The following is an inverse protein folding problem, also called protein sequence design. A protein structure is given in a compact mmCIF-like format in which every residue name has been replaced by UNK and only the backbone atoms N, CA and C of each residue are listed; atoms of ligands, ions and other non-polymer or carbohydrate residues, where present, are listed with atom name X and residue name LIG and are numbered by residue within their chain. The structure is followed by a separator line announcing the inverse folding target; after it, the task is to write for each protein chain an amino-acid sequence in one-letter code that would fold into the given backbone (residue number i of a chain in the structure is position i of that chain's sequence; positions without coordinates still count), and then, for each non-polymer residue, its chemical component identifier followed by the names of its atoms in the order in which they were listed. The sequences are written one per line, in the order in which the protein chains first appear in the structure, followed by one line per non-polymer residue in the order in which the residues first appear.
data_IF_535468392638
#
_entry.id   IF_535468392638
#
_cell.length_a   1.000
_cell.length_b   1.000
_cell.length_c   1.000
_cell.angle_alpha   90.00
_cell.angle_beta   90.00
_cell.angle_gamma   90.00
#
_symmetry.space_group_name_H-M   'P 1'
#
loop_
_entity.id
_entity.type
_entity.pdbx_description
1 polymer ?
#
# COMPACT_ATOMS: atom_id res chain seq x y z
N UNK A 1 1.16 -17.35 2.00
CA UNK A 1 -0.22 -17.54 0.73
C UNK A 1 0.33 -17.19 -0.19
N UNK A 2 0.46 -17.21 -1.63
CA UNK A 2 0.76 -17.12 -2.68
C UNK A 2 0.00 -16.46 -3.48
N UNK A 3 0.24 -14.49 -3.21
CA UNK A 3 -0.64 -13.96 -3.64
C UNK A 3 -1.36 -14.08 -5.56
N UNK A 4 -1.92 -14.51 -5.81
CA UNK A 4 -1.89 -14.97 -7.15
C UNK A 4 -2.53 -13.57 -7.81
N UNK A 5 -2.21 -13.60 -9.48
CA UNK A 5 -2.35 -12.69 -10.41
C UNK A 5 -3.89 -12.28 -10.51
N UNK A 6 -4.81 -12.78 -9.40
CA UNK A 6 -6.47 -13.20 -10.15
C UNK A 6 -7.35 -12.00 -9.64
N UNK A 7 -6.53 -10.89 -9.04
CA UNK A 7 -7.19 -9.93 -8.17
C UNK A 7 -7.21 -8.86 -8.70
N UNK A 8 -6.36 -8.42 -9.44
CA UNK A 8 -6.01 -6.54 -9.86
C UNK A 8 -7.28 -6.79 -11.17
N UNK A 9 -7.98 -5.37 -11.13
CA UNK A 9 -8.80 -4.66 -11.97
C UNK A 9 -8.16 -4.92 -13.17
N UNK A 10 -9.06 -5.19 -14.43
CA UNK A 10 -8.17 -4.84 -15.62
C UNK A 10 -7.21 -5.79 -15.77
N UNK A 11 -6.83 -6.77 -14.92
CA UNK A 11 -5.62 -8.03 -15.41
C UNK A 11 -5.97 -8.81 -16.46
N UNK A 12 -5.54 -9.16 -17.12
CA UNK A 12 -5.65 -10.40 -18.15
C UNK A 12 -4.11 -11.04 -18.48
N UNK A 13 -4.51 -12.17 -18.62
CA UNK A 13 -3.70 -13.01 -19.08
C UNK A 13 -2.67 -12.19 -20.28
N UNK A 14 -3.93 -12.02 -21.08
CA UNK A 14 -3.32 -11.30 -22.72
C UNK A 14 -2.21 -10.13 -22.18
N UNK A 15 -3.07 -9.55 -21.05
CA UNK A 15 -1.90 -8.05 -21.21
C UNK A 15 -0.59 -8.91 -20.19
N UNK A 16 -0.98 -9.95 -19.20
CA UNK A 16 0.49 -9.85 -18.73
C UNK A 16 1.52 -11.00 -19.66
N UNK A 17 0.98 -11.61 -20.37
CA UNK A 17 1.72 -12.07 -21.51
C UNK A 17 2.22 -11.15 -22.58
N UNK A 18 1.74 -9.86 -22.46
CA UNK A 18 2.23 -8.86 -23.77
C UNK A 18 3.15 -8.16 -22.93
N UNK A 19 2.70 -7.68 -21.77
CA UNK A 19 4.05 -7.14 -20.83
C UNK A 19 5.19 -7.70 -20.65
N UNK A 20 5.46 -9.17 -20.46
CA UNK A 20 6.55 -10.06 -20.42
C UNK A 20 7.44 -9.78 -21.64
N UNK A 21 6.74 -9.38 -23.03
CA UNK A 21 7.81 -9.03 -23.92
C UNK A 21 8.03 -7.63 -23.95
N UNK A 22 7.91 -6.73 -23.36
CA UNK A 22 8.66 -5.34 -23.18
C UNK A 22 10.05 -5.26 -22.85
N UNK A 23 10.63 -4.40 -23.88
CA UNK A 23 12.10 -3.91 -23.37
C UNK A 23 12.32 -3.30 -22.68
N UNK A 24 13.70 -3.29 -22.10
CA UNK A 24 14.40 -1.98 -21.17
C UNK A 24 13.53 -0.62 -21.47
N UNK A 25 13.80 -0.50 -22.58
CA UNK A 25 13.59 1.30 -22.52
C UNK A 25 12.09 1.41 -22.64
N UNK A 26 11.04 0.52 -22.94
CA UNK A 26 9.60 0.34 -22.83
C UNK A 26 9.36 -0.14 -21.57
N UNK A 27 9.74 -0.82 -20.49
CA UNK A 27 9.56 -0.35 -19.27
C UNK A 27 9.58 0.82 -18.54
N UNK A 28 11.26 1.28 -18.73
CA UNK A 28 11.31 2.78 -18.53
C UNK A 28 10.40 3.66 -18.90
N UNK A 29 10.22 3.69 -20.31
CA UNK A 29 8.83 4.70 -19.97
C UNK A 29 7.53 4.62 -19.71
N UNK A 30 7.32 3.41 -19.35
CA UNK A 30 6.32 2.98 -18.53
C UNK A 30 6.61 3.20 -17.13
N UNK A 31 7.39 3.11 -16.63
CA UNK A 31 7.27 3.57 -15.26
C UNK A 31 7.12 5.00 -15.06
N UNK A 32 7.27 5.92 -16.21
CA UNK A 32 7.06 7.80 -16.02
C UNK A 32 5.52 7.85 -16.38
N UNK A 33 5.09 7.24 -17.26
CA UNK A 33 4.11 7.43 -17.86
C UNK A 33 2.57 6.59 -17.53
N UNK A 34 3.08 5.33 -16.83
CA UNK A 34 1.90 4.23 -16.37
C UNK A 34 0.45 5.39 -15.59
N UNK A 35 -0.74 5.42 -15.99
CA UNK A 35 -1.57 5.80 -14.83
C UNK A 35 -3.00 4.50 -14.71
N UNK A 36 -2.60 3.82 -14.30
CA UNK A 36 -3.11 2.81 -13.86
C UNK A 36 -2.27 1.28 -13.06
N UNK A 37 -3.16 0.89 -11.57
CA UNK A 37 -2.53 0.20 -11.18
C UNK A 37 -2.39 -1.33 -11.65
N UNK A 38 -3.25 -1.90 -12.49
CA UNK A 38 -2.51 -2.43 -13.57
C UNK A 38 -1.35 -2.85 -14.33
N UNK A 39 -0.94 -1.19 -15.53
CA UNK A 39 -0.24 -1.36 -16.22
C UNK A 39 1.17 -1.18 -15.12
N UNK A 40 1.27 -0.22 -14.10
CA UNK A 40 2.28 -0.50 -12.79
C UNK A 40 2.72 -1.50 -12.57
N UNK A 41 1.49 -2.77 -11.97
CA UNK A 41 1.48 -3.90 -11.74
C UNK A 41 2.41 -4.94 -12.72
N UNK A 42 1.86 -4.62 -13.58
CA UNK A 42 2.68 -5.01 -15.33
C UNK A 42 4.28 -4.82 -15.16
N UNK A 43 4.68 -4.03 -15.27
CA UNK A 43 5.16 -3.17 -15.53
C UNK A 43 6.18 -3.67 -14.59
N UNK A 44 6.33 -3.83 -13.51
CA UNK A 44 6.68 -4.46 -11.83
C UNK A 44 7.36 -5.99 -11.77
N UNK A 45 6.16 -6.72 -12.76
CA UNK A 45 6.51 -7.89 -12.64
C UNK A 45 7.42 -8.48 -14.17
N UNK A 46 6.71 -7.71 -14.97
CA UNK A 46 7.98 -7.73 -16.42
C UNK A 46 9.29 -7.36 -15.73
N UNK A 47 9.76 -6.11 -15.15
CA UNK A 47 11.44 -6.04 -14.48
C UNK A 47 11.70 -7.03 -13.80
N UNK A 48 10.94 -7.28 -13.40
CA UNK A 48 11.68 -8.26 -12.07
C UNK A 48 12.09 -9.72 -13.22
N UNK A 49 11.15 -10.08 -13.68
CA UNK A 49 11.15 -11.34 -14.89
C UNK A 49 12.07 -11.40 -15.77
N UNK A 50 12.33 -10.52 -16.02
CA UNK A 50 13.28 -9.87 -17.33
C UNK A 50 14.69 -9.06 -17.48
N UNK A 51 14.56 -7.98 -16.20
CA UNK A 51 15.47 -7.34 -16.02
C UNK A 51 16.51 -6.94 -15.22
N UNK A 52 16.15 -8.11 -14.24
CA UNK A 52 16.45 -8.07 -12.72
C UNK A 52 18.56 -8.10 -13.20
N UNK A 53 18.94 -8.81 -14.07
CA UNK A 53 20.18 -8.46 -14.25
C UNK A 53 21.03 -7.01 -15.51
N UNK A 54 19.73 -7.25 -15.72
CA UNK A 54 20.07 -5.69 -16.77
C UNK A 54 20.64 -4.67 -16.10
N UNK A 55 22.38 -4.16 -15.82
CA UNK A 55 22.81 -2.92 -15.37
C UNK A 55 22.77 -1.80 -15.67
N UNK A 56 22.36 -1.77 -17.15
CA UNK A 56 21.76 -0.21 -17.73
C UNK A 56 20.41 0.16 -17.11
N UNK A 57 19.73 -1.02 -17.15
CA UNK A 57 18.32 -0.87 -16.60
C UNK A 57 18.69 -0.48 -15.24
N UNK A 58 19.39 -0.73 -14.46
CA UNK A 58 19.08 -0.49 -13.31
C UNK A 58 20.14 1.00 -12.88
N UNK A 59 20.64 1.18 -13.59
CA UNK A 59 21.67 2.66 -13.85
C UNK A 59 20.27 3.75 -14.27
N UNK A 60 19.40 3.12 -15.21
CA UNK A 60 18.49 4.43 -15.61
C UNK A 60 17.71 5.01 -14.43
N UNK A 61 16.96 3.43 -13.89
CA UNK A 61 15.82 3.56 -12.94
C UNK A 61 16.45 4.63 -11.57
N UNK A 62 17.34 4.28 -11.31
CA UNK A 62 18.60 4.71 -10.15
C UNK A 62 18.38 6.32 -10.67
N UNK A 63 18.20 6.82 -11.94
CA UNK A 63 18.62 8.19 -12.86
C UNK A 63 16.73 8.54 -12.49
N UNK A 64 15.79 8.11 -12.02
CA UNK A 64 14.62 8.38 -12.13
C UNK A 64 14.20 8.42 -10.85
N UNK A 65 15.02 8.31 -10.15
CA UNK A 65 14.75 8.26 -8.21
C UNK A 65 14.30 9.50 -8.00
N UNK A 66 14.86 10.73 -8.31
CA UNK A 66 14.84 11.91 -8.06
C UNK A 66 13.73 12.49 -9.04
N UNK A 67 13.06 11.98 -9.87
CA UNK A 67 11.72 12.16 -10.45
C UNK A 67 10.42 12.03 -9.71
N UNK A 68 10.29 13.62 -9.12
CA UNK A 68 9.09 13.44 -8.43
C UNK A 68 7.41 13.65 -9.08
N UNK A 69 7.64 13.33 -10.74
CA UNK A 69 6.20 13.60 -11.54
C UNK A 69 5.62 12.87 -11.02
N UNK A 70 4.22 13.31 -10.54
CA UNK A 70 2.48 12.49 -10.33
C UNK A 70 1.63 11.69 -11.06
N UNK A 71 1.23 10.41 -11.84
CA UNK A 71 0.75 10.26 -12.13
C UNK A 71 -1.00 9.89 -11.32
N UNK A 72 -2.07 10.09 -11.89
CA UNK A 72 -3.01 9.82 -11.44
C UNK A 72 -3.06 8.44 -11.69
N UNK A 73 -3.33 7.21 -10.31
CA UNK A 73 -3.53 5.92 -10.54
C UNK A 73 -4.87 5.44 -10.61
N UNK A 74 -5.33 5.12 -11.62
CA UNK A 74 -6.45 4.81 -11.84
C UNK A 74 -7.20 2.88 -11.40
N UNK A 75 -8.00 2.61 -10.77
CA UNK A 75 -8.27 0.91 -10.50
C UNK A 75 -7.51 0.48 -9.17
N UNK A 76 -7.05 1.53 -8.37
CA UNK A 76 -6.52 1.25 -6.95
C UNK A 76 -7.19 -0.04 -6.34
N UNK A 77 -8.03 -1.05 -6.76
CA UNK A 77 -8.56 -1.90 -5.86
C UNK A 77 -7.23 -2.69 -5.54
N UNK A 78 -7.40 -3.23 -4.14
CA UNK A 78 -6.54 -4.09 -3.83
C UNK A 78 -5.17 -2.98 -4.15
N UNK A 79 -4.87 -1.93 -3.93
CA UNK A 79 -4.04 -1.39 -3.65
C UNK A 79 -3.88 -0.57 -2.57
N UNK A 80 -2.71 -1.09 -1.07
CA UNK A 80 -2.70 -0.35 0.35
C UNK A 80 -1.43 0.41 0.17
N UNK A 81 -1.70 1.93 -0.43
CA UNK A 81 -0.73 2.71 0.49
C UNK A 81 -1.13 3.25 1.37
N UNK A 82 -0.49 3.84 2.29
CA UNK A 82 -1.28 4.15 3.87
C UNK A 82 -1.52 5.65 3.71
N UNK A 83 -0.35 6.17 3.02
CA UNK A 83 -0.11 7.75 2.99
C UNK A 83 -1.25 8.37 1.73
N UNK A 84 -1.84 7.53 0.96
CA UNK A 84 -2.68 7.74 -0.27
C UNK A 84 -4.01 7.65 0.45
N UNK A 85 -4.11 5.89 1.24
CA UNK A 85 -6.05 6.51 2.00
C UNK A 85 -5.95 7.42 2.91
N UNK A 86 -5.24 7.83 3.79
CA UNK A 86 -5.00 8.75 4.37
C UNK A 86 -5.22 9.86 3.89
N UNK A 87 -4.51 10.78 2.61
CA UNK A 87 -5.14 11.78 1.52
C UNK A 87 -6.45 11.61 0.89
N UNK A 88 -6.96 10.46 0.85
CA UNK A 88 -8.43 9.95 0.06
C UNK A 88 -7.71 9.56 -1.03
N UNK A 89 -6.68 9.68 -1.88
CA UNK A 89 -6.48 9.58 -3.36
C UNK A 89 -6.61 7.75 -3.44
N UNK A 90 -6.55 6.82 -2.11
CA UNK A 90 -6.62 5.48 -2.24
C UNK A 90 -8.25 5.35 -1.44
N UNK A 91 -8.79 4.25 -1.68
CA UNK A 91 -10.31 3.89 -1.05
C UNK A 91 -9.60 2.71 -0.32
N UNK A 92 -9.88 2.37 0.85
CA UNK A 92 -8.93 1.48 1.28
C UNK A 92 -10.33 0.34 1.65
N UNK A 93 -10.22 -0.66 0.78
CA UNK A 93 -11.11 -1.99 0.44
C UNK A 93 -10.95 -3.43 1.52
N UNK A 94 -10.28 -3.07 2.58
CA UNK A 94 -10.02 -4.22 3.70
C UNK A 94 -8.83 -5.35 3.63
N UNK A 95 -8.64 -5.59 1.87
CA UNK A 95 -7.50 -6.51 1.62
C UNK A 95 -6.67 -5.30 0.69
N UNK A 96 -5.23 -6.29 0.65
CA UNK A 96 -4.81 -5.83 -0.55
C UNK A 96 -3.41 -5.61 -0.47
N UNK A 97 -2.56 -5.33 -1.64
CA UNK A 97 -0.96 -5.48 -1.79
C UNK A 97 -0.57 -4.17 -0.81
N UNK A 98 0.30 -4.13 -0.07
CA UNK A 98 0.52 -3.28 0.85
C UNK A 98 1.78 -2.92 -0.06
N UNK A 99 1.92 -1.83 0.02
CA UNK A 99 3.51 -0.58 -0.82
C UNK A 99 4.08 0.42 -0.32
N UNK A 100 5.11 0.53 0.55
CA UNK A 100 5.69 1.71 1.27
C UNK A 100 6.00 2.53 0.25
N UNK A 101 6.26 2.54 -0.45
CA UNK A 101 6.51 3.59 -1.68
C UNK A 101 5.38 3.94 -2.55
N UNK A 102 5.21 4.95 -2.58
CA UNK A 102 4.31 6.37 -3.05
C UNK A 102 4.42 5.52 -4.83
N UNK A 103 3.85 4.72 -5.27
CA UNK A 103 3.65 4.29 -6.99
C UNK A 103 3.13 5.68 -7.58
N UNK A 104 2.15 6.32 -7.12
CA UNK A 104 2.08 7.27 -7.92
C UNK A 104 2.45 8.70 -8.00
N UNK A 105 4.51 8.75 -8.10
CA UNK A 105 5.13 9.15 -8.16
C UNK A 105 6.26 8.08 -9.10
N UNK A 106 6.75 8.70 -10.14
CA UNK A 106 7.86 8.01 -10.96
C UNK A 106 9.11 7.45 -9.98
N UNK A 107 9.66 8.21 -8.73
CA UNK A 107 10.63 8.06 -7.98
C UNK A 107 10.01 7.31 -7.20
N UNK A 108 8.73 6.75 -6.69
CA UNK A 108 8.50 5.94 -5.30
C UNK A 108 8.13 4.07 -6.66
N UNK A 109 7.96 4.44 -7.66
CA UNK A 109 7.48 3.34 -8.61
C UNK A 109 9.11 2.87 -8.81
N UNK A 110 10.07 4.07 -9.18
CA UNK A 110 11.68 3.57 -9.46
C UNK A 110 12.03 2.88 -8.47
N UNK A 111 11.86 3.01 -7.29
CA UNK A 111 12.66 2.52 -6.12
C UNK A 111 11.83 1.40 -5.88
N UNK A 112 10.79 1.22 -6.23
CA UNK A 112 9.96 0.12 -6.21
C UNK A 112 10.38 -1.19 -6.70
N UNK A 113 10.76 -0.82 -8.13
CA UNK A 113 11.68 -1.63 -8.91
C UNK A 113 12.92 -2.29 -8.79
N UNK A 114 13.59 -1.14 -8.60
CA UNK A 114 14.93 -1.44 -7.87
C UNK A 114 14.64 -2.45 -6.71
N UNK A 115 14.26 -2.58 -5.33
CA UNK A 115 13.71 -3.11 -4.05
C UNK A 115 13.50 -4.35 -4.81
N UNK A 116 12.62 -4.64 -5.37
CA UNK A 116 11.82 -5.75 -6.12
C UNK A 116 13.08 -6.42 -6.84
N UNK A 117 13.83 -5.94 -7.84
CA UNK A 117 14.70 -6.42 -8.64
C UNK A 117 16.36 -6.94 -7.59
N UNK A 118 16.61 -6.40 -6.75
CA UNK A 118 17.83 -6.37 -6.40
C UNK A 118 17.45 -6.64 -4.81
N UNK A 119 16.41 -6.88 -4.39
CA UNK A 119 15.97 -7.38 -3.15
C UNK A 119 16.68 -6.67 -2.06
N UNK A 120 17.40 -5.52 -1.85
CA UNK A 120 17.87 -4.52 -1.09
C UNK A 120 16.97 -3.58 -1.09
N UNK A 121 16.80 -2.91 -0.03
CA UNK A 121 16.28 -1.83 0.59
C UNK A 121 17.47 -0.69 1.29
N UNK A 122 17.28 0.59 0.59
CA UNK A 122 18.00 1.49 1.10
C UNK A 122 17.32 2.70 1.57
N UNK A 123 15.76 2.61 2.01
CA UNK A 123 14.53 3.52 2.17
C UNK A 123 13.32 3.23 1.40
N UNK A 124 12.08 3.97 1.91
CA UNK A 124 11.30 4.36 0.92
C UNK A 124 10.83 5.65 0.60
N UNK A 125 10.48 5.86 -0.29
CA UNK A 125 9.67 7.15 -1.91
C UNK A 125 8.57 6.81 -0.94
N UNK A 126 8.35 8.17 -0.42
CA UNK A 126 7.17 8.03 0.21
C UNK A 126 6.06 9.47 -0.97
N UNK A 127 4.88 9.78 -0.53
CA UNK A 127 4.32 10.85 -0.73
C UNK A 127 5.09 12.10 -0.35
N UNK A 128 5.24 12.09 0.92
CA UNK A 128 6.07 13.10 1.91
C UNK A 128 7.30 13.29 1.47
N UNK A 129 8.21 12.26 0.70
CA UNK A 129 9.81 12.21 0.38
C UNK A 129 9.82 13.89 -0.06
N UNK A 130 11.09 14.54 0.44
CA UNK A 130 11.62 15.86 0.13
C UNK A 130 12.87 15.17 -0.87
N UNK A 131 13.28 16.73 -1.50
CA UNK A 131 14.30 16.62 -2.88
C UNK A 131 15.41 15.78 -1.62
N UNK A 132 15.93 16.34 -0.47
CA UNK A 132 17.11 15.42 -0.17
C UNK A 132 16.81 14.17 0.02
N UNK A 133 15.38 13.67 0.59
CA UNK A 133 15.37 12.33 0.69
C UNK A 133 15.50 11.28 -0.18
N UNK A 134 14.91 11.95 -1.14
CA UNK A 134 15.38 11.16 -3.07
C UNK A 134 16.63 11.12 -3.30
N UNK A 135 16.96 12.71 -2.82
CA UNK A 135 19.24 12.12 -3.45
C UNK A 135 19.80 11.43 -2.43
N UNK A 136 19.57 11.27 -1.52
CA UNK A 136 20.00 9.99 0.05
C UNK A 136 19.35 8.89 -0.58
N UNK A 137 18.24 8.85 -1.05
CA UNK A 137 18.65 7.42 -1.62
C UNK A 137 18.75 7.12 -2.90
N UNK A 138 18.52 7.75 -3.96
CA UNK A 138 19.25 7.91 -5.06
C UNK A 138 20.70 7.73 -4.96
N UNK A 139 21.77 8.62 -4.39
CA UNK A 139 22.95 8.11 -4.05
C UNK A 139 23.19 6.37 -3.02
N UNK A 140 22.31 6.54 -2.49
CA UNK A 140 22.63 4.64 -1.72
C UNK A 140 22.51 3.42 -3.14
N UNK A 141 22.01 4.02 -3.83
CA UNK A 141 21.52 2.97 -5.19
C UNK A 141 22.78 3.18 -6.20
N UNK A 142 23.28 4.60 -6.52
CA UNK A 142 24.32 4.22 -7.21
C UNK A 142 26.07 3.85 -6.54
N UNK A 143 25.87 4.49 -5.43
CA UNK A 143 27.20 3.37 -4.22
C UNK A 143 26.97 1.72 -4.57
N UNK A 144 25.42 1.31 -4.59
CA UNK A 144 25.64 -0.23 -4.58
C UNK A 144 25.53 -0.57 -5.91
N UNK A 145 25.19 0.38 -7.04
CA UNK A 145 25.32 -0.26 -8.45
C UNK A 145 26.95 -0.58 -8.97
N UNK A 146 27.83 0.75 -8.19
CA UNK A 146 29.16 0.50 -8.57
C UNK A 146 30.02 -0.42 -7.23
N UNK A 147 29.03 -1.60 -7.03
CA UNK A 147 29.99 -2.32 -5.74
C UNK A 147 30.33 -1.60 -4.89
N UNK A 148 30.03 -0.52 -4.32
CA UNK A 148 30.52 -0.02 -2.86
C UNK A 148 29.85 -0.84 -1.83
N UNK A 149 29.80 -0.49 -0.54
CA UNK A 149 29.56 -1.03 0.19
C UNK A 149 28.23 -0.16 1.19
N UNK A 150 27.10 -0.55 1.54
CA UNK A 150 26.00 0.63 1.57
C UNK A 150 25.39 -0.19 2.44
N UNK A 151 24.59 0.97 3.96
CA UNK A 151 23.87 0.28 4.65
C UNK A 151 22.10 0.30 4.38
N UNK A 152 21.90 -0.90 4.48
CA UNK A 152 20.24 -1.28 4.38
C UNK A 152 19.52 -0.70 5.20
N UNK A 153 18.33 0.10 4.57
CA UNK A 153 17.37 0.46 5.59
C UNK A 153 16.75 -1.05 5.92
N UNK A 154 16.58 -0.95 7.36
CA UNK A 154 15.68 -1.48 7.68
C UNK A 154 14.60 -0.77 8.46
N UNK A 155 13.25 -1.18 8.39
CA UNK A 155 12.40 -0.93 8.68
C UNK A 155 11.71 -1.38 10.12
N UNK A 156 10.88 -0.90 10.63
CA UNK A 156 10.67 -1.24 12.16
C UNK A 156 9.65 -2.46 12.19
N UNK A 157 10.22 -3.13 13.41
CA UNK A 157 9.89 -4.83 13.32
C UNK A 157 8.63 -4.73 14.33
N UNK A 158 7.45 -5.04 14.00
CA UNK A 158 6.60 -4.90 15.20
C UNK A 158 6.06 -6.73 15.31
N UNK A 159 7.19 -6.72 16.67
CA UNK A 159 6.82 -8.05 17.08
C UNK A 159 5.83 -8.09 17.91
N UNK A 160 5.47 -9.91 17.80
CA UNK A 160 4.28 -10.34 18.24
C UNK A 160 2.83 -9.92 17.43
N UNK A 161 2.82 -9.00 16.25
CA UNK A 161 1.91 -8.64 15.91
C UNK A 161 1.32 -9.59 15.11
N UNK A 162 0.28 -9.70 14.74
CA UNK A 162 -0.68 -10.34 13.93
C UNK A 162 -0.88 -10.06 12.22
N UNK A 163 -0.46 -8.65 12.63
CA UNK A 163 -0.53 -8.32 11.00
C UNK A 163 0.23 -7.15 10.76
N UNK A 164 1.88 -7.52 10.80
CA UNK A 164 2.98 -6.63 11.03
C UNK A 164 3.11 -5.69 9.73
N UNK A 165 2.30 -5.49 8.89
CA UNK A 165 1.77 -5.51 7.48
C UNK A 165 0.78 -3.50 8.09
N UNK A 166 0.15 -4.04 8.45
CA UNK A 166 -0.83 -2.97 9.11
C UNK A 166 -0.50 -2.38 10.41
N UNK A 167 0.71 -1.99 10.92
CA UNK A 167 1.23 -2.18 12.40
C UNK A 167 1.87 -0.76 12.47
N UNK A 168 1.99 -0.09 11.73
CA UNK A 168 2.37 1.11 11.59
C UNK A 168 1.48 2.01 12.36
N UNK A 169 1.67 3.29 12.90
CA UNK A 169 0.79 4.61 13.35
C UNK A 169 0.30 4.84 11.73
N UNK A 170 1.28 5.41 10.94
CA UNK A 170 0.42 5.67 9.72
C UNK A 170 -1.21 4.72 8.89
N UNK A 171 -0.42 3.33 9.34
CA UNK A 171 -1.62 2.02 9.21
C UNK A 171 -2.72 2.42 10.11
N UNK A 172 -2.89 2.84 11.30
CA UNK A 172 -4.07 2.78 12.13
C UNK A 172 -5.01 4.56 11.93
N UNK A 173 -4.11 5.43 11.34
CA UNK A 173 -4.17 6.69 10.80
C UNK A 173 -5.25 6.55 9.91
N UNK A 174 -4.59 5.65 8.26
CA UNK A 174 -5.55 5.41 7.45
C UNK A 174 -6.87 4.68 7.90
N UNK A 175 -6.59 3.24 8.74
CA UNK A 175 -7.62 2.58 8.80
C UNK A 175 -9.00 3.59 9.94
N UNK A 176 -8.52 4.31 10.55
CA UNK A 176 -10.08 5.60 11.65
C UNK A 176 -10.16 6.58 10.67
N UNK A 177 -9.31 6.68 9.20
CA UNK A 177 -9.65 7.94 8.36
C UNK A 177 -10.86 7.20 7.22
N UNK A 178 -10.63 5.61 7.17
CA UNK A 178 -11.34 4.58 5.85
C UNK A 178 -12.60 4.51 6.50
N UNK A 179 -12.97 4.40 7.92
CA UNK A 179 -14.27 4.08 8.44
C UNK A 179 -15.52 5.34 8.46
N UNK A 180 -14.41 6.59 8.33
CA UNK A 180 -15.54 7.71 8.36
C UNK A 180 -16.51 7.76 6.62
N UNK A 181 -17.44 8.59 7.06
CA UNK A 181 -18.63 8.45 5.76
C UNK A 181 -17.84 9.18 4.73
N UNK A 182 -18.02 8.08 3.74
CA UNK A 182 -17.56 7.92 2.40
C UNK A 182 -18.44 7.75 1.09
N UNK A 183 -19.14 8.50 0.32
CA UNK A 183 -19.72 8.05 -0.69
C UNK A 183 -19.56 6.74 -1.70
N UNK A 184 -18.00 7.62 -2.05
CA UNK A 184 -17.32 6.54 -2.77
C UNK A 184 -17.62 4.58 -1.75
N UNK A 185 -17.26 5.23 -0.73
CA UNK A 185 -17.49 3.43 -0.36
C UNK A 185 -19.02 3.13 0.07
N UNK A 186 -20.07 3.91 0.48
CA UNK A 186 -21.23 3.37 0.53
C UNK A 186 -21.82 3.23 -0.84
N UNK A 187 -21.50 3.35 -2.13
CA UNK A 187 -21.57 2.87 -3.54
C UNK A 187 -20.69 1.85 -3.56
N UNK A 188 -20.32 1.44 -3.50
CA UNK A 188 -19.37 0.23 -3.30
C UNK A 188 -20.08 -1.02 -2.61
N UNK A 189 -20.04 -0.69 -1.60
CA UNK A 189 -21.17 -1.49 -0.46
C UNK A 189 -22.12 -1.91 -1.01
N UNK A 190 -23.33 -1.07 -1.57
CA UNK A 190 -24.41 -1.23 -2.52
C UNK A 190 -24.36 -1.89 -3.57
N UNK A 191 -23.37 -1.47 -4.29
CA UNK A 191 -23.15 -2.53 -5.68
C UNK A 191 -22.89 -3.71 -5.42
N UNK A 192 -22.00 -4.26 -4.55
CA UNK A 192 -21.97 -5.60 -4.00
C UNK A 192 -22.90 -6.00 -3.22
N UNK A 193 -23.75 -5.31 -2.39
CA UNK A 193 -24.98 -6.12 -1.92
C UNK A 193 -26.26 -6.42 -2.78
N UNK A 194 -26.59 -5.27 -3.65
CA UNK A 194 -27.42 -5.61 -5.13
C UNK A 194 -26.76 -6.78 -5.60
N UNK A 195 -25.56 -7.04 -6.28
CA UNK A 195 -24.83 -8.27 -6.95
C UNK A 195 -24.88 -9.45 -6.62
N UNK A 196 -24.72 -9.54 -5.32
CA UNK A 196 -24.26 -11.12 -4.42
C UNK A 196 -25.37 -11.21 -4.46
N UNK A 197 -26.10 -10.40 -3.22
CA UNK A 197 -27.08 -10.83 -2.10
C UNK A 197 -28.84 -10.39 -2.34
N UNK A 198 -28.58 -9.30 -3.80
CA UNK A 198 -30.03 -8.65 -3.86
C UNK A 198 -30.66 -7.86 -3.35
N UNK A 199 -29.84 -7.51 -2.32
CA UNK A 199 -30.05 -6.46 -1.10
C UNK A 199 -30.38 -4.71 -2.16
N UNK A 200 -30.84 -4.38 -1.35
CA UNK A 200 -30.61 -2.48 -1.13
C UNK A 200 -30.02 -2.10 -0.61
N UNK A 201 -30.33 -2.25 0.63
CA UNK A 201 -29.32 -1.85 1.78
C UNK A 201 -28.56 -2.88 2.73
N UNK A 202 -27.79 -2.71 3.96
CA UNK A 202 -26.92 -4.04 4.60
C UNK A 202 -28.13 -4.28 5.60
N UNK A 203 -28.54 -5.28 5.55
CA UNK A 203 -29.42 -6.53 6.87
C UNK A 203 -28.83 -5.55 8.35
N UNK A 204 -30.11 -5.50 8.74
CA UNK A 204 -29.46 -5.26 10.61
C UNK A 204 -28.90 -6.65 11.17
N UNK A 205 -29.21 -7.55 10.55
CA UNK A 205 -28.60 -8.90 11.55
C UNK A 205 -27.33 -9.01 10.80
N UNK A 206 -26.45 -10.13 11.63
CA UNK A 206 -25.10 -9.79 11.28
C UNK A 206 -25.26 -11.25 10.24
N UNK A 207 -24.09 -11.26 9.05
CA UNK A 207 -24.13 -12.26 8.29
C UNK A 207 -23.16 -11.83 7.14
N UNK A 208 -22.75 -12.56 6.05
CA UNK A 208 -21.86 -12.57 4.97
C UNK A 208 -22.06 -11.53 4.62
N UNK A 209 -22.77 -10.69 4.20
CA UNK A 209 -23.17 -9.23 3.67
C UNK A 209 -22.60 -8.14 4.05
N UNK A 210 -22.45 -8.10 5.59
CA UNK A 210 -20.86 -7.68 6.56
C UNK A 210 -19.43 -7.44 5.34
N UNK A 211 -19.31 -8.28 4.80
CA UNK A 211 -17.77 -8.68 4.23
C UNK A 211 -18.23 -7.83 2.33
N UNK A 212 -19.53 -7.00 2.49
CA UNK A 212 -19.46 -6.13 1.42
C UNK A 212 -19.29 -4.44 2.11
N UNK A 213 -19.22 -4.43 3.19
CA UNK A 213 -18.82 -3.36 3.76
C UNK A 213 -17.22 -3.66 4.15
N UNK A 214 -16.01 -2.22 2.97
CA UNK A 214 -15.09 -2.40 3.82
C UNK A 214 -14.84 -2.04 4.79
N UNK A 215 -15.28 -1.18 6.08
CA UNK A 215 -15.23 -1.01 6.97
C UNK A 215 -15.26 -2.10 7.70
N UNK A 216 -15.70 -3.42 7.84
CA UNK A 216 -15.81 -4.47 8.07
C UNK A 216 -14.37 -4.68 8.56
N UNK A 217 -13.10 -4.97 7.72
CA UNK A 217 -11.83 -5.29 7.61
C UNK A 217 -10.98 -3.80 8.86
N UNK A 218 -11.54 -2.65 8.44
CA UNK A 218 -11.23 -1.60 8.92
C UNK A 218 -11.09 -2.27 10.44
N UNK A 219 -12.34 -2.17 10.87
CA UNK A 219 -13.11 -2.01 12.22
C UNK A 219 -12.00 -3.63 12.81
N UNK A 220 -12.01 -4.42 12.23
CA UNK A 220 -11.51 -5.99 12.58
C UNK A 220 -9.47 -5.52 13.07
N UNK A 221 -8.88 -4.54 12.05
CA UNK A 221 -7.89 -4.42 11.70
C UNK A 221 -7.56 -3.43 13.27
N UNK A 222 -8.23 -2.25 13.63
CA UNK A 222 -8.07 -1.70 14.40
C UNK A 222 -8.35 -1.92 16.37
N UNK A 223 -9.38 -2.95 15.86
CA UNK A 223 -9.79 -3.93 17.11
C UNK A 223 -8.12 -4.80 17.66
N UNK A 224 -7.87 -5.63 16.58
CA UNK A 224 -6.56 -6.23 16.40
C UNK A 224 -5.37 -5.28 17.06
N UNK A 225 -4.59 -3.95 16.64
CA UNK A 225 -3.92 -2.98 17.06
C UNK A 225 -4.19 -2.02 18.08
N UNK A 226 -5.12 -2.35 18.97
CA UNK A 226 -5.45 -1.72 19.87
C UNK A 226 -5.92 -2.77 21.35
N UNK A 227 -5.66 -4.21 21.05
CA UNK A 227 -5.80 -5.55 21.85
C UNK A 227 -7.03 -5.79 21.69
N UNK A 228 -8.39 -5.11 21.33
CA UNK A 228 -9.52 -5.38 21.48
C UNK A 228 -9.90 -7.03 21.35
N UNK A 229 -10.44 -7.98 22.00
CA UNK A 229 -10.76 -9.30 21.78
C UNK A 229 -11.56 -9.47 20.79
N UNK A 230 -12.27 -8.93 20.90
CA UNK A 230 -13.79 -8.50 19.87
C UNK A 230 -14.15 -7.17 19.64
N UNK A 231 -14.75 -6.82 18.14
CA UNK A 231 -15.48 -5.60 17.72
C UNK A 231 -16.47 -5.24 19.13
N UNK A 232 -15.76 -4.09 20.03
CA UNK A 232 -16.57 -3.16 20.29
C UNK A 232 -17.60 -2.34 18.85
N UNK A 233 -19.14 -2.85 19.22
CA UNK A 233 -20.30 -1.93 19.09
C UNK A 233 -20.17 -0.92 19.19
N UNK A 234 -20.02 -0.07 20.53
CA UNK A 234 -20.16 1.05 21.11
C UNK A 234 -18.90 1.91 20.09
N UNK A 235 -17.54 1.66 19.74
CA UNK A 235 -16.43 2.23 19.35
C UNK A 235 -16.62 2.51 17.66
N UNK A 236 -17.84 3.44 17.43
CA UNK A 236 -18.17 4.28 16.09
C UNK A 236 -16.83 4.71 15.20
N UNK A 237 -17.47 4.71 13.90
CA UNK A 237 -16.14 6.24 13.25
C UNK A 237 -16.06 7.45 14.16
N UNK A 238 -17.15 8.28 14.90
CA UNK A 238 -16.34 8.97 15.99
C UNK A 238 -15.84 8.55 17.09
N UNK A 239 -16.25 7.87 17.46
CA UNK A 239 -15.69 7.26 18.56
C UNK A 239 -13.76 7.33 18.62
N UNK A 240 -13.53 6.42 17.25
CA UNK A 240 -12.20 6.32 16.69
C UNK A 240 -12.03 7.07 16.48
N UNK A 241 -12.14 8.20 15.36
CA UNK A 241 -11.70 9.51 15.66
C UNK A 241 -11.25 10.56 16.68
N UNK A 242 -12.42 10.58 17.66
CA UNK A 242 -11.82 10.81 19.09
C UNK A 242 -10.43 10.74 19.63
N UNK A 243 -10.65 8.79 20.22
CA UNK A 243 -9.50 8.37 20.67
C UNK A 243 -8.19 8.74 19.88
N UNK A 244 -7.75 8.89 18.03
CA UNK A 244 -7.26 9.02 17.42
C UNK A 244 -6.64 10.25 17.79
N UNK A 245 -7.36 11.66 18.17
CA UNK A 245 -7.16 13.13 18.07
C UNK A 245 -6.72 13.15 19.54
N UNK A 246 -7.07 12.33 20.10
CA UNK A 246 -6.90 12.48 22.11
C UNK A 246 -5.40 11.60 22.05
N UNK A 247 -5.07 10.58 21.33
CA UNK A 247 -4.00 9.40 21.90
C UNK A 247 -2.77 9.41 21.25
N UNK A 248 -3.06 9.43 19.54
CA UNK A 248 -2.24 9.21 18.46
C UNK A 248 -0.74 9.21 19.12
N UNK A 249 -0.28 10.97 19.73
CA UNK A 249 0.79 10.74 20.09
C UNK A 249 1.22 10.34 21.39
N UNK A 250 0.66 9.48 22.42
CA UNK A 250 0.61 8.46 23.10
C UNK A 250 0.76 6.79 22.89
N UNK A 251 0.27 6.70 21.41
CA UNK A 251 0.60 5.27 21.31
C UNK A 251 1.89 4.74 21.46
N UNK A 252 1.73 3.86 21.99
CA UNK A 252 3.30 2.73 22.24
C UNK A 252 3.19 1.67 21.67
N UNK A 253 4.06 0.87 20.77
CA UNK A 253 3.43 -0.89 20.36
C UNK A 253 4.60 -1.51 22.27
N UNK A 254 3.76 -2.53 21.91
CA UNK A 254 3.74 -3.21 23.19
C UNK A 254 4.55 -4.80 22.98
N UNK A 255 5.42 -5.21 22.39
CA UNK A 255 5.99 -6.09 22.05
C UNK A 255 5.48 -7.79 22.81
N UNK A 256 5.47 -7.32 24.15
CA UNK A 256 4.77 -8.95 24.57
C UNK A 256 3.55 -9.11 23.66
N UNK A 257 2.57 -7.97 23.81
CA UNK A 257 1.27 -8.01 23.96
C UNK A 257 0.62 -7.81 22.23
N UNK A 258 1.37 -7.45 21.34
CA UNK A 258 1.50 -7.46 20.08
C UNK A 258 0.88 -6.45 19.31
N UNK A 259 0.42 -5.19 20.20
CA UNK A 259 -0.59 -4.44 19.89
C UNK A 259 -0.13 -2.88 20.55
N UNK A 260 -0.46 -1.60 20.17
CA UNK A 260 -0.80 -0.68 21.04
C UNK A 260 -1.47 -0.58 22.03
N UNK A 261 -0.49 0.00 23.22
CA UNK A 261 -1.23 0.61 24.15
C UNK A 261 -1.03 2.29 24.57
N UNK A 262 -1.95 3.03 25.33
CA UNK A 262 -1.73 4.02 25.35
C UNK A 262 -0.73 4.17 26.29
N UNK A 263 0.38 5.00 26.44
CA UNK A 263 1.47 5.17 27.52
C UNK A 263 0.91 6.33 28.58
N UNK A 264 1.11 6.01 29.49
CA UNK A 264 0.45 6.96 30.81
C UNK A 264 1.52 8.20 30.76
#
# INVERSE_FOLDING_TARGET
MSWGQQTIEGLTEEKFNAAQKLSAEQLLSKNITDASWCEIFLTLNSSINNQSKNSEYLKALTGQITNKAITSIEGTSKLIIWERITSGEILFEGKGLVVENDLFSVAGRANQLLQNMTKKNFGYVTSSSTDDDLKIIQNKWVKFISNQPVDEYRPAEFKGSAIPEASSLKAIEALIISIQNNPKKDALTKKCLQKIYKLDEMPKEKGPALYCSPDTHSYAYLSMLLGDKKRDETKDALWWKKFWDENHGKLAWDNEKGFYIVAK
#
